data_IF_904896662712
#
_entry.id   IF_904896662712
#
_cell.length_a   1.000
_cell.length_b   1.000
_cell.length_c   1.000
_cell.angle_alpha   90.00
_cell.angle_beta   90.00
_cell.angle_gamma   90.00
#
_symmetry.space_group_name_H-M   'P 1'
#
loop_
_entity.id
_entity.type
_entity.pdbx_description
1 polymer ?
#
# COMPACT_ATOMS: atom_id res chain seq x y z
N UNK A 1 17.08 13.11 -12.36
CA UNK A 1 16.68 12.84 -12.20
C UNK A 1 16.50 12.03 -11.26
N UNK A 2 16.38 11.64 -11.00
CA UNK A 2 16.33 11.03 -10.61
C UNK A 2 15.44 10.95 -9.95
N UNK A 3 14.17 10.56 -9.51
CA UNK A 3 13.70 10.34 -8.74
C UNK A 3 13.60 9.28 -8.18
N UNK A 4 13.40 9.69 -7.41
CA UNK A 4 13.72 8.44 -6.87
C UNK A 4 12.72 7.68 -6.24
N UNK A 5 12.58 6.27 -6.25
CA UNK A 5 12.23 5.65 -5.59
C UNK A 5 12.02 5.91 -4.04
N UNK A 6 10.76 6.08 -3.35
CA UNK A 6 11.25 6.32 -2.20
C UNK A 6 11.08 4.96 -1.44
N UNK A 7 11.32 4.64 -0.54
CA UNK A 7 11.20 3.67 0.59
C UNK A 7 10.36 3.47 1.81
N UNK A 8 8.85 2.98 1.68
CA UNK A 8 7.79 3.27 2.48
C UNK A 8 7.72 2.15 3.57
N UNK A 9 7.69 2.49 4.95
CA UNK A 9 7.01 1.44 5.59
C UNK A 9 5.93 1.02 5.36
N UNK A 10 5.28 -0.73 5.89
CA UNK A 10 3.73 -0.74 5.65
C UNK A 10 2.54 0.48 6.50
N UNK A 11 2.89 0.94 7.03
CA UNK A 11 2.31 2.15 7.77
C UNK A 11 2.12 3.20 6.41
N UNK A 12 3.14 3.78 6.06
CA UNK A 12 3.20 4.20 5.02
C UNK A 12 2.54 4.41 3.74
N UNK A 13 2.97 3.36 3.26
CA UNK A 13 2.31 2.61 2.12
C UNK A 13 0.49 2.37 2.37
N UNK A 14 -0.02 2.24 3.72
CA UNK A 14 -0.89 1.71 3.48
C UNK A 14 -1.70 3.43 3.73
N UNK A 15 -1.19 4.19 4.28
CA UNK A 15 -2.02 5.43 4.39
C UNK A 15 -1.91 6.20 3.19
N UNK A 16 -1.10 5.80 1.90
CA UNK A 16 -1.29 6.07 0.68
C UNK A 16 -2.24 5.50 -0.06
N UNK A 17 -2.61 4.16 0.07
CA UNK A 17 -3.79 3.46 -0.16
C UNK A 17 -4.77 3.53 0.65
N UNK A 18 -5.22 4.68 1.39
CA UNK A 18 -6.29 4.50 2.72
C UNK A 18 -6.55 3.30 3.54
N UNK A 19 -6.03 2.78 3.68
CA UNK A 19 -6.22 1.44 3.97
C UNK A 19 -5.16 1.19 5.86
N UNK A 20 -5.81 0.34 6.11
CA UNK A 20 -4.99 0.36 7.56
C UNK A 20 -3.77 -0.97 7.07
N UNK A 21 -2.43 -0.81 8.08
CA UNK A 21 -1.72 -1.82 7.97
C UNK A 21 -2.08 -3.22 8.48
N UNK A 22 -3.00 -3.61 9.36
CA UNK A 22 -3.43 -4.77 8.91
C UNK A 22 -4.16 -5.39 8.24
N UNK A 23 -4.78 -4.55 7.30
CA UNK A 23 -5.11 -4.91 6.24
C UNK A 23 -4.25 -5.37 5.57
N UNK A 24 -3.28 -4.50 5.06
CA UNK A 24 -2.40 -5.01 3.81
C UNK A 24 -1.90 -6.34 4.23
N UNK A 25 -1.43 -6.51 5.54
CA UNK A 25 -0.94 -7.91 5.90
C UNK A 25 -2.02 -9.10 6.20
N UNK A 26 -3.45 -8.93 6.32
CA UNK A 26 -4.01 -9.75 6.22
C UNK A 26 -4.57 -10.09 4.49
N UNK A 27 -3.88 -8.85 3.67
CA UNK A 27 -4.49 -9.29 2.41
C UNK A 27 -3.13 -9.76 1.88
N UNK A 28 -1.98 -10.06 2.23
CA UNK A 28 -0.68 -10.30 1.50
C UNK A 28 -1.04 -12.28 2.58
N UNK A 29 -1.25 -12.10 3.50
CA UNK A 29 -1.64 -13.72 4.39
C UNK A 29 -2.14 -14.56 3.58
N UNK A 30 -3.95 -13.86 2.97
CA UNK A 30 -4.85 -14.54 2.45
C UNK A 30 -4.21 -14.73 0.81
N UNK A 31 -3.07 -13.91 0.04
CA UNK A 31 -2.58 -14.00 -0.72
C UNK A 31 -3.50 -13.48 -2.24
N UNK A 32 -4.35 -12.50 -1.67
CA UNK A 32 -4.72 -11.23 -2.53
C UNK A 32 -4.09 -10.22 -2.98
N UNK A 33 -2.79 -9.50 -1.83
CA UNK A 33 -1.98 -9.08 -2.66
C UNK A 33 -0.71 -9.62 -2.81
N UNK A 34 -0.14 -8.80 -4.10
CA UNK A 34 1.63 -9.50 -3.87
C UNK A 34 2.44 -9.02 -2.34
N UNK A 35 3.28 -10.09 -2.22
CA UNK A 35 4.35 -10.26 -0.98
C UNK A 35 4.65 -8.79 -0.89
N UNK A 36 4.99 -8.40 0.27
CA UNK A 36 5.87 -6.95 0.27
C UNK A 36 7.39 -7.58 0.26
N UNK A 37 8.73 -6.41 0.14
CA UNK A 37 9.93 -6.75 -0.36
C UNK A 37 9.95 -6.60 1.25
N UNK A 38 11.18 -7.14 1.40
CA UNK A 38 11.74 -7.47 2.90
C UNK A 38 13.19 -6.73 3.39
N UNK A 39 13.62 -6.38 3.88
CA UNK A 39 14.90 -5.64 4.14
C UNK A 39 15.80 -7.13 4.92
N UNK A 40 16.51 -6.71 4.88
CA UNK A 40 17.78 -7.66 5.55
C UNK A 40 17.26 -8.51 6.62
N UNK A 41 16.53 -7.48 7.76
CA UNK A 41 16.04 -7.93 9.32
C UNK A 41 14.89 -8.57 9.05
N UNK A 42 13.69 -8.43 7.55
CA UNK A 42 13.14 -8.90 7.89
C UNK A 42 11.82 -8.13 7.78
N UNK A 43 12.42 -6.90 7.84
CA UNK A 43 11.13 -5.89 7.87
C UNK A 43 10.08 -5.64 6.55
N UNK A 44 9.48 -5.21 6.61
CA UNK A 44 8.44 -5.06 5.21
C UNK A 44 8.63 -3.63 5.03
N UNK A 45 8.64 -3.51 3.53
CA UNK A 45 8.44 -1.83 2.98
C UNK A 45 8.42 -2.47 1.47
N UNK A 46 8.22 -1.21 1.42
CA UNK A 46 7.28 -0.97 -0.34
C UNK A 46 8.01 0.57 -0.91
N UNK A 47 8.04 -0.05 -2.65
CA UNK A 47 8.78 1.11 -3.11
C UNK A 47 7.28 2.00 -3.68
N UNK A 48 7.84 3.36 -4.04
CA UNK A 48 6.65 4.08 -4.92
C UNK A 48 5.96 3.14 -5.95
N UNK A 49 6.59 2.66 -6.48
CA UNK A 49 6.14 1.72 -7.94
C UNK A 49 5.53 0.55 -7.30
N UNK A 50 5.69 -0.10 -5.96
CA UNK A 50 4.85 -0.76 -5.29
C UNK A 50 3.65 -0.38 -4.96
N UNK A 51 3.48 0.89 -4.65
CA UNK A 51 2.37 1.44 -4.07
C UNK A 51 1.13 1.59 -5.28
N UNK A 52 1.97 2.04 -6.34
CA UNK A 52 1.34 2.35 -7.34
C UNK A 52 0.78 0.88 -8.14
N UNK A 53 1.63 0.00 -8.06
CA UNK A 53 0.65 -1.28 -8.26
C UNK A 53 -0.43 -2.00 -7.70
N UNK A 54 -0.32 -1.55 -6.54
CA UNK A 54 -1.49 -2.06 -5.30
C UNK A 54 -2.43 -1.26 -5.95
N UNK A 55 -2.14 0.40 -6.06
CA UNK A 55 -3.43 0.96 -6.47
C UNK A 55 -4.22 0.74 -7.76
N UNK A 56 -2.86 0.16 -8.56
CA UNK A 56 -3.90 -0.41 -9.85
C UNK A 56 -4.44 -1.59 -9.64
N UNK A 57 -4.45 -2.27 -8.43
CA UNK A 57 -4.94 -3.67 -8.44
C UNK A 57 -6.61 -3.36 -7.61
N UNK A 58 -6.43 -2.16 -7.48
CA UNK A 58 -7.68 -1.28 -6.78
C UNK A 58 -7.78 -1.13 -4.91
N UNK A 59 -6.45 -1.44 -4.42
CA UNK A 59 -6.72 -1.58 -3.71
C UNK A 59 -6.61 0.07 -3.02
N UNK A 60 -8.08 -0.07 -2.28
CA UNK A 60 -7.93 1.32 -1.10
C UNK A 60 -9.39 2.08 -1.81
N UNK A 61 -9.83 1.40 -3.74
CA UNK A 61 -9.99 2.26 -4.42
C UNK A 61 -11.61 2.69 -3.70
N UNK A 62 -11.89 1.43 -2.68
CA UNK A 62 -13.50 1.89 -2.46
C UNK A 62 -13.80 2.77 -1.29
N UNK A 63 -12.67 2.58 -0.33
CA UNK A 63 -12.34 3.64 0.90
C UNK A 63 -11.87 5.10 0.41
N UNK A 64 -11.36 4.77 -1.01
CA UNK A 64 -10.99 6.32 -1.34
C UNK A 64 -12.22 7.03 -1.85
N UNK A 65 -12.91 6.48 -2.24
CA UNK A 65 -14.20 6.81 -3.06
C UNK A 65 -15.37 7.17 -1.86
N UNK A 66 -15.81 6.50 -1.30
CA UNK A 66 -16.28 6.91 0.34
C UNK A 66 -15.79 8.01 0.88
N UNK A 67 -14.76 8.02 1.11
CA UNK A 67 -13.91 9.64 1.75
C UNK A 67 -14.35 10.71 0.85
N UNK A 68 -14.20 10.75 -1.02
CA UNK A 68 -14.55 11.91 -1.71
C UNK A 68 -16.25 11.98 -1.75
N UNK A 69 -16.74 11.16 -1.49
CA UNK A 69 -18.02 11.37 -1.96
C UNK A 69 -19.06 11.90 -0.55
N UNK A 70 -18.20 11.32 0.69
CA UNK A 70 -18.82 11.56 1.58
C UNK A 70 -18.62 13.17 2.25
N UNK A 71 -18.04 13.95 1.17
CA UNK A 71 -18.21 15.12 1.82
C UNK A 71 -18.88 15.69 1.20
N UNK A 72 -20.14 15.53 1.44
CA UNK A 72 -21.20 16.11 0.74
C UNK A 72 -21.81 16.19 1.88
#
# INVERSE_FOLDING_TARGET
MLEEQRTLTISQAAGELYVTPAWVRFGERLGSLPLARRTAGGHRFYTTEDVERLRRLGVGQRRKKALEAGDE
#
